data_IF_456802024110
#
_entry.id   IF_456802024110
#
_cell.length_a   1.000
_cell.length_b   1.000
_cell.length_c   1.000
_cell.angle_alpha   90.00
_cell.angle_beta   90.00
_cell.angle_gamma   90.00
#
_symmetry.space_group_name_H-M   'P 1'
#
loop_
_entity.id
_entity.type
_entity.pdbx_description
1 polymer ?
#
# COMPACT_ATOMS: atom_id res chain seq x y z
N UNK A 1 12.69 -20.60 13.39
CA UNK A 1 11.64 -21.15 12.96
C UNK A 1 11.18 -19.57 12.66
N UNK A 2 11.00 -18.76 13.35
CA UNK A 2 10.24 -17.68 12.74
C UNK A 2 11.27 -16.42 12.44
N UNK A 3 12.05 -16.52 12.33
CA UNK A 3 12.84 -15.87 11.23
C UNK A 3 12.90 -15.77 9.62
N UNK A 4 12.48 -17.36 9.29
CA UNK A 4 12.16 -17.44 7.76
C UNK A 4 11.31 -16.85 7.51
N UNK A 5 10.12 -17.31 8.55
CA UNK A 5 8.88 -16.74 7.74
C UNK A 5 8.84 -14.77 8.01
N UNK A 6 9.56 -14.53 8.69
CA UNK A 6 9.38 -12.78 8.42
C UNK A 6 9.92 -12.50 7.43
N UNK A 7 11.33 -13.54 6.97
CA UNK A 7 12.02 -13.15 5.81
C UNK A 7 11.67 -13.16 4.39
N UNK A 8 10.70 -14.33 4.79
CA UNK A 8 10.01 -14.34 3.21
C UNK A 8 9.04 -13.52 3.32
N UNK A 9 8.34 -13.39 4.27
CA UNK A 9 7.12 -11.90 4.41
C UNK A 9 7.41 -11.07 3.95
N UNK A 10 8.70 -10.40 4.54
CA UNK A 10 9.59 -9.11 4.04
C UNK A 10 10.13 -8.81 2.62
N UNK A 11 10.79 -10.13 2.19
CA UNK A 11 10.81 -10.11 1.13
C UNK A 11 10.08 -10.10 -0.30
N UNK A 12 8.58 -11.23 0.31
CA UNK A 12 7.88 -11.51 -0.92
C UNK A 12 7.00 -10.08 -1.00
N UNK A 13 6.78 -9.09 0.22
CA UNK A 13 6.05 -8.12 0.39
C UNK A 13 7.04 -6.82 -0.79
N UNK A 14 7.90 -6.82 -0.39
CA UNK A 14 8.73 -6.04 -1.22
C UNK A 14 8.91 -5.81 -2.35
N UNK A 15 9.59 -7.42 -2.66
CA UNK A 15 9.42 -7.88 -4.59
C UNK A 15 8.02 -7.78 -4.96
N UNK A 16 6.75 -7.88 -4.26
CA UNK A 16 5.47 -7.35 -5.06
C UNK A 16 5.30 -6.11 -5.11
N UNK A 17 5.83 -5.14 -3.99
CA UNK A 17 5.42 -3.79 -4.21
C UNK A 17 6.72 -3.04 -5.23
N UNK A 18 7.56 -3.34 -5.64
CA UNK A 18 8.17 -3.33 -6.92
C UNK A 18 8.19 -3.81 -8.23
N UNK A 19 7.40 -5.01 -7.95
CA UNK A 19 6.25 -5.33 -9.66
C UNK A 19 6.04 -4.68 -9.73
N UNK A 20 4.38 -4.68 -8.89
CA UNK A 20 3.10 -3.81 -8.98
C UNK A 20 3.63 -2.23 -9.83
N UNK A 21 4.80 -2.05 -8.95
CA UNK A 21 5.25 -0.38 -9.33
C UNK A 21 5.79 -0.16 -11.09
N UNK A 22 6.37 -1.53 -11.32
CA UNK A 22 6.83 -1.80 -12.39
C UNK A 22 5.21 -1.81 -13.68
N UNK A 23 4.95 -2.62 -13.64
CA UNK A 23 3.64 -2.95 -14.01
C UNK A 23 2.35 -1.50 -14.31
N UNK A 24 2.41 -0.40 -13.09
CA UNK A 24 1.80 0.61 -13.00
C UNK A 24 2.16 1.20 -13.73
N UNK A 25 3.71 1.81 -13.92
CA UNK A 25 4.80 2.40 -14.68
C UNK A 25 4.57 2.05 -15.93
N UNK A 26 4.32 0.90 -16.65
CA UNK A 26 4.23 0.25 -17.91
C UNK A 26 3.02 0.37 -18.43
N UNK A 27 1.71 -0.18 -17.56
CA UNK A 27 0.39 0.21 -17.81
C UNK A 27 0.30 2.20 -18.18
N UNK A 28 0.45 2.78 -17.47
CA UNK A 28 0.92 3.88 -17.55
C UNK A 28 1.23 4.60 -19.14
N UNK A 29 2.39 4.43 -19.41
CA UNK A 29 3.30 4.56 -20.67
C UNK A 29 2.32 3.79 -21.76
N UNK A 30 1.98 2.82 -21.82
CA UNK A 30 1.22 2.33 -22.99
C UNK A 30 -0.22 3.23 -22.56
N UNK A 31 -1.00 3.73 -22.10
CA UNK A 31 -2.04 4.28 -21.92
C UNK A 31 -1.47 5.64 -22.86
N UNK A 32 -0.19 6.80 -21.55
CA UNK A 32 -0.19 7.78 -22.99
C UNK A 32 -0.17 7.48 -24.31
N UNK A 33 1.23 6.42 -24.84
CA UNK A 33 1.41 6.25 -25.76
C UNK A 33 0.38 6.13 -26.60
N UNK A 34 -0.99 5.72 -26.50
CA UNK A 34 -1.96 4.72 -26.77
C UNK A 34 -2.78 5.92 -27.54
N UNK A 35 -2.71 6.59 -26.42
CA UNK A 35 -3.59 8.28 -26.11
C UNK A 35 -3.21 9.50 -27.62
N UNK A 36 -1.47 9.00 -27.79
CA UNK A 36 -0.85 10.18 -28.58
C UNK A 36 -1.14 9.43 -29.34
N UNK A 37 -1.24 8.28 -29.83
CA UNK A 37 -1.28 7.79 -31.38
C UNK A 37 -2.96 7.87 -31.52
N UNK A 38 -3.46 7.72 -31.34
CA UNK A 38 -5.04 8.24 -31.35
C UNK A 38 -5.60 9.54 -31.80
N UNK A 39 -4.62 10.27 -31.91
CA UNK A 39 -4.79 11.77 -32.37
C UNK A 39 -5.06 13.01 -30.98
N UNK A 40 -5.04 12.23 -29.84
CA UNK A 40 -4.79 13.04 -28.73
C UNK A 40 -6.36 13.58 -28.60
N UNK A 41 -6.29 15.15 -28.63
CA UNK A 41 -7.32 15.97 -28.27
C UNK A 41 -8.46 15.36 -29.68
N UNK A 42 -7.75 15.06 -30.41
CA UNK A 42 -9.03 15.11 -31.93
C UNK A 42 -9.55 14.04 -31.71
N UNK A 43 -9.45 13.00 -31.16
CA UNK A 43 -9.93 11.68 -30.91
C UNK A 43 -11.05 12.04 -29.64
N UNK A 44 -10.55 12.71 -28.79
CA UNK A 44 -11.72 13.23 -27.36
C UNK A 44 -12.67 13.94 -28.17
N UNK A 45 -12.58 14.82 -29.21
CA UNK A 45 -13.38 15.62 -29.51
C UNK A 45 -14.76 14.42 -30.99
N UNK A 46 -13.97 13.82 -31.36
CA UNK A 46 -14.53 13.11 -32.20
C UNK A 46 -15.58 11.98 -31.54
N UNK A 47 -15.44 11.24 -30.78
CA UNK A 47 -15.84 11.10 -29.80
C UNK A 47 -17.11 11.35 -28.63
N UNK A 48 -16.72 12.49 -28.28
CA UNK A 48 -17.85 13.63 -27.83
C UNK A 48 -18.96 13.90 -29.04
N UNK A 49 -18.58 14.48 -30.38
CA UNK A 49 -19.55 14.37 -31.19
C UNK A 49 -20.29 13.40 -31.39
N UNK A 50 -19.87 12.15 -31.38
CA UNK A 50 -20.49 10.97 -31.66
C UNK A 50 -21.25 10.11 -30.20
N UNK A 51 -20.82 10.51 -29.18
CA UNK A 51 -22.08 11.04 -28.13
C UNK A 51 -22.98 11.50 -27.99
N UNK A 52 -22.91 12.60 -28.48
CA UNK A 52 -23.53 13.74 -28.92
C UNK A 52 -24.69 13.37 -29.04
N UNK A 53 -24.56 13.16 -30.49
CA UNK A 53 -25.35 11.86 -31.67
C UNK A 53 -26.31 11.24 -31.62
N UNK A 54 -25.75 10.29 -30.65
CA UNK A 54 -26.42 8.99 -30.13
C UNK A 54 -26.89 9.59 -28.90
N UNK A 55 -27.36 10.72 -27.82
CA UNK A 55 -27.23 10.79 -26.81
C UNK A 55 -28.98 10.07 -26.63
N UNK A 56 -29.59 9.66 -26.94
CA UNK A 56 -31.21 9.28 -27.49
C UNK A 56 -30.86 8.03 -27.05
N UNK A 57 -30.07 6.99 -27.38
CA UNK A 57 -30.09 5.80 -27.29
C UNK A 57 -29.20 5.38 -26.10
N UNK A 58 -28.71 6.38 -25.05
CA UNK A 58 -27.99 6.26 -24.04
C UNK A 58 -29.14 6.64 -22.87
N UNK A 59 -28.81 6.73 -21.17
CA UNK A 59 -29.37 7.75 -20.37
C UNK A 59 -28.70 8.66 -19.81
N UNK A 60 -28.88 10.00 -19.91
CA UNK A 60 -28.17 11.42 -19.90
C UNK A 60 -27.89 10.72 -18.71
N UNK A 61 -26.50 10.74 -17.61
CA UNK A 61 -26.59 11.20 -16.61
C UNK A 61 -25.78 12.57 -16.52
N UNK A 62 -26.39 13.65 -15.28
CA UNK A 62 -25.59 14.61 -15.65
C UNK A 62 -23.92 15.55 -15.52
N UNK A 63 -23.58 14.16 -15.70
CA UNK A 63 -21.93 14.17 -15.06
C UNK A 63 -21.06 13.55 -16.37
N UNK A 64 -21.72 12.76 -17.27
CA UNK A 64 -21.45 12.48 -18.19
C UNK A 64 -21.73 13.37 -19.14
N UNK A 65 -22.68 14.10 -19.74
CA UNK A 65 -23.51 15.26 -20.53
C UNK A 65 -22.53 16.28 -20.00
N UNK A 66 -22.13 16.72 -18.57
CA UNK A 66 -20.60 17.44 -18.33
C UNK A 66 -19.92 17.41 -18.96
N UNK A 67 -18.86 16.09 -18.83
CA UNK A 67 -17.97 15.30 -19.45
C UNK A 67 -17.68 15.51 -20.87
N UNK A 68 -18.83 15.17 -21.80
CA UNK A 68 -18.92 15.27 -22.91
C UNK A 68 -18.97 16.62 -23.52
N UNK A 69 -19.81 17.74 -22.73
CA UNK A 69 -19.59 19.08 -23.31
C UNK A 69 -18.09 20.04 -23.24
N UNK A 70 -17.22 19.15 -21.74
CA UNK A 70 -15.46 19.41 -21.89
C UNK A 70 -15.00 19.15 -22.72
N UNK A 71 -15.19 18.03 -23.06
CA UNK A 71 -14.25 17.58 -24.47
C UNK A 71 -15.08 18.11 -25.93
N UNK A 72 -15.88 18.55 -25.77
CA UNK A 72 -16.54 19.27 -27.03
C UNK A 72 -15.72 20.90 -27.33
N UNK A 73 -15.83 21.43 -25.73
CA UNK A 73 -15.72 23.19 -25.98
C UNK A 73 -13.84 23.24 -25.35
N UNK A 74 -13.41 22.27 -24.91
CA UNK A 74 -12.01 22.32 -24.89
C UNK A 74 -10.97 21.13 -25.07
N UNK A 75 -11.25 20.12 -26.05
CA UNK A 75 -10.57 18.98 -25.91
C UNK A 75 -9.25 19.32 -25.89
N UNK A 76 -8.24 20.40 -26.23
CA UNK A 76 -6.86 20.24 -26.22
C UNK A 76 -6.34 20.53 -24.48
N UNK A 77 -7.23 20.93 -23.65
CA UNK A 77 -7.01 21.13 -22.48
C UNK A 77 -7.23 19.77 -21.64
N UNK A 78 -8.18 19.22 -22.15
CA UNK A 78 -8.90 18.29 -21.62
C UNK A 78 -7.87 17.12 -21.78
N UNK A 79 -7.29 17.12 -23.01
CA UNK A 79 -5.90 16.20 -22.79
C UNK A 79 -4.81 16.29 -22.58
N UNK A 80 -4.52 17.63 -22.56
CA UNK A 80 -3.41 18.19 -21.85
C UNK A 80 -3.41 17.89 -20.04
N UNK A 81 -4.69 17.74 -19.87
CA UNK A 81 -4.46 17.71 -18.08
C UNK A 81 -4.39 16.30 -18.17
N UNK A 82 -5.39 15.40 -18.90
CA UNK A 82 -4.87 13.81 -18.69
C UNK A 82 -3.19 13.42 -19.00
N UNK A 83 -2.72 14.10 -20.03
CA UNK A 83 -1.70 13.65 -20.20
C UNK A 83 -0.33 14.48 -18.85
N UNK A 84 -0.93 15.48 -18.76
CA UNK A 84 -0.35 15.91 -17.28
C UNK A 84 -0.79 15.35 -15.80
N UNK A 85 -1.30 14.62 -15.45
CA UNK A 85 -2.11 13.54 -14.70
C UNK A 85 -1.20 12.50 -15.03
N UNK A 86 -1.07 12.16 -15.74
CA UNK A 86 -0.37 10.54 -15.94
C UNK A 86 1.18 11.05 -16.18
N UNK A 87 1.71 11.62 -16.36
CA UNK A 87 3.04 12.38 -16.36
C UNK A 87 3.24 12.75 -15.06
N UNK A 88 2.52 13.01 -13.92
CA UNK A 88 2.88 13.27 -12.72
C UNK A 88 2.80 12.23 -11.64
N UNK A 89 1.96 11.10 -11.95
CA UNK A 89 2.02 9.87 -11.74
C UNK A 89 3.31 8.83 -12.28
N UNK A 90 3.68 8.74 -13.11
CA UNK A 90 5.24 8.29 -13.02
C UNK A 90 5.79 8.38 -12.49
N UNK A 91 6.62 10.00 -11.75
CA UNK A 91 7.81 9.86 -10.51
C UNK A 91 6.66 9.54 -9.23
N UNK A 92 5.59 9.58 -9.02
CA UNK A 92 4.65 8.73 -7.79
C UNK A 92 5.22 7.44 -7.70
N UNK A 93 5.46 6.60 -8.75
CA UNK A 93 5.26 5.37 -9.30
C UNK A 93 6.89 4.78 -8.68
N UNK A 94 7.38 5.53 -9.40
CA UNK A 94 9.51 5.57 -9.21
C UNK A 94 9.60 5.81 -7.56
N UNK A 95 8.84 6.60 -7.00
CA UNK A 95 9.20 7.12 -5.76
C UNK A 95 8.42 5.92 -4.75
N UNK A 96 7.44 5.00 -4.85
CA UNK A 96 6.96 3.76 -4.87
C UNK A 96 8.14 2.80 -4.17
N UNK A 97 8.61 2.49 -5.93
CA UNK A 97 9.44 1.15 -6.06
C UNK A 97 11.24 1.90 -5.31
N UNK A 98 11.29 3.25 -5.35
CA UNK A 98 12.43 3.60 -4.23
C UNK A 98 12.13 3.33 -2.81
N UNK A 99 11.34 3.78 -2.55
CA UNK A 99 10.15 3.44 -1.02
C UNK A 99 10.56 1.95 -0.42
N UNK A 100 10.09 1.11 -1.14
CA UNK A 100 9.87 -0.39 -1.73
C UNK A 100 11.77 -0.98 -1.69
N UNK A 101 12.54 -0.34 -2.16
CA UNK A 101 13.88 -0.57 -2.19
C UNK A 101 14.71 -0.01 -1.16
N UNK A 102 14.81 1.40 -0.86
CA UNK A 102 15.13 2.09 0.32
C UNK A 102 14.36 2.19 2.04
N UNK A 103 13.27 0.98 2.08
CA UNK A 103 12.48 1.20 2.99
C UNK A 103 12.17 2.10 3.80
N UNK A 104 11.87 3.22 3.17
CA UNK A 104 11.43 4.48 3.74
C UNK A 104 10.04 5.49 3.62
N UNK A 105 9.10 4.95 4.53
CA UNK A 105 7.96 5.52 4.44
C UNK A 105 7.52 6.53 3.99
N UNK A 106 8.04 7.58 3.83
CA UNK A 106 7.69 8.80 3.48
C UNK A 106 7.42 8.78 1.95
N UNK A 107 8.40 7.82 1.46
CA UNK A 107 8.50 7.71 -0.44
C UNK A 107 6.93 6.65 -0.27
N UNK A 108 6.37 5.80 0.06
CA UNK A 108 5.22 5.59 -0.36
C UNK A 108 4.04 6.67 0.03
N UNK A 109 4.05 7.38 0.93
CA UNK A 109 2.50 8.22 1.00
C UNK A 109 2.22 8.59 -0.19
N UNK A 110 2.81 9.67 -0.83
CA UNK A 110 2.45 10.06 -2.21
C UNK A 110 1.97 9.14 -3.25
N UNK A 111 2.40 8.09 -3.04
CA UNK A 111 1.85 7.05 -4.33
C UNK A 111 0.41 6.38 -3.43
N UNK A 112 0.02 6.23 -2.44
CA UNK A 112 -0.76 5.71 -1.47
C UNK A 112 -1.73 6.62 -2.41
N UNK A 113 -2.11 8.38 -1.19
CA UNK A 113 -2.99 8.96 -1.77
C UNK A 113 -3.40 9.21 -3.09
N UNK A 114 -2.74 8.98 -4.67
CA UNK A 114 -2.52 9.57 -5.85
C UNK A 114 -3.43 8.08 -6.12
N UNK A 115 -2.81 6.89 -6.10
CA UNK A 115 -3.87 5.95 -6.47
C UNK A 115 -5.16 5.60 -5.62
N UNK A 116 -5.52 5.95 -4.49
CA UNK A 116 -6.36 6.18 -3.83
C UNK A 116 -7.34 7.18 -4.96
N UNK A 117 -7.14 8.28 -4.83
CA UNK A 117 -7.65 9.33 -5.40
C UNK A 117 -8.03 8.87 -7.23
N UNK A 118 -7.09 7.72 -7.98
CA UNK A 118 -7.49 6.76 -8.77
C UNK A 118 -8.38 6.14 -8.99
N UNK A 119 -8.37 5.02 -8.08
CA UNK A 119 -9.50 4.07 -7.94
C UNK A 119 -10.86 4.66 -7.87
N UNK A 120 -10.91 5.68 -7.00
CA UNK A 120 -12.52 6.69 -6.56
C UNK A 120 -12.64 6.94 -7.89
N UNK A 121 -11.47 7.36 -8.91
CA UNK A 121 -12.11 7.50 -10.46
C UNK A 121 -12.38 6.89 -10.94
N UNK A 122 -11.86 5.64 -11.70
CA UNK A 122 -12.52 4.57 -11.93
C UNK A 122 -13.20 3.73 -11.59
N UNK A 123 -13.64 4.04 -10.16
CA UNK A 123 -14.74 3.27 -9.75
C UNK A 123 -16.50 4.15 -10.16
N UNK A 124 -16.10 5.57 -9.76
CA UNK A 124 -17.33 6.53 -10.51
C UNK A 124 -17.42 5.86 -11.86
N UNK A 125 -16.35 6.01 -12.74
CA UNK A 125 -16.46 6.43 -14.24
C UNK A 125 -17.20 4.30 -14.91
N UNK A 126 -16.27 3.75 -13.56
CA UNK A 126 -17.11 2.36 -14.28
C UNK A 126 -18.93 2.44 -14.14
N UNK A 127 -19.02 3.02 -12.90
CA UNK A 127 -20.37 2.79 -12.03
C UNK A 127 -21.10 3.97 -13.10
N UNK A 128 -21.11 5.27 -13.63
CA UNK A 128 -21.48 5.77 -14.29
C UNK A 128 -21.83 5.06 -15.90
N UNK A 129 -20.67 4.35 -16.24
CA UNK A 129 -20.71 4.00 -17.85
C UNK A 129 -21.56 2.78 -17.42
N UNK A 130 -21.41 2.11 -16.50
CA UNK A 130 -23.23 1.04 -16.49
C UNK A 130 -24.12 1.67 -16.90
N UNK A 131 -24.58 2.60 -15.43
CA UNK A 131 -25.74 3.74 -15.93
C UNK A 131 -25.82 3.86 -17.63
N UNK A 132 -24.99 4.78 -18.31
CA UNK A 132 -25.22 5.24 -19.55
C UNK A 132 -25.49 4.38 -20.65
N UNK A 133 -24.68 2.93 -20.66
CA UNK A 133 -25.07 2.11 -21.05
C UNK A 133 -26.05 0.85 -21.40
N UNK A 134 -26.80 1.09 -20.16
CA UNK A 134 -27.40 -0.06 -19.26
C UNK A 134 -28.55 0.18 -20.50
N UNK A 135 -29.16 1.35 -21.52
CA UNK A 135 -30.20 1.22 -22.57
C UNK A 135 -29.54 0.82 -23.58
N UNK A 136 -28.33 0.73 -24.28
CA UNK A 136 -28.35 0.19 -25.39
C UNK A 136 -27.94 -0.91 -25.83
N UNK A 137 -27.52 -1.65 -24.45
CA UNK A 137 -26.88 -3.08 -24.78
C UNK A 137 -27.52 -4.48 -24.28
N UNK A 138 -27.30 -5.25 -25.13
CA UNK A 138 -28.24 -6.65 -24.60
C UNK A 138 -27.34 -7.20 -23.26
N UNK A 139 -28.37 -7.54 -22.91
CA UNK A 139 -28.15 -7.88 -20.99
C UNK A 139 -27.44 -8.62 -20.84
N UNK A 140 -26.97 -9.89 -21.65
CA UNK A 140 -25.50 -10.52 -21.29
C UNK A 140 -24.51 -9.83 -21.62
N UNK A 141 -24.03 -8.72 -22.71
CA UNK A 141 -23.13 -8.02 -22.45
C UNK A 141 -23.38 -6.88 -21.06
N UNK A 142 -24.34 -6.53 -20.52
CA UNK A 142 -23.77 -5.82 -19.57
C UNK A 142 -23.38 -6.24 -17.77
N UNK A 143 -24.12 -7.72 -18.26
CA UNK A 143 -23.65 -8.92 -17.15
C UNK A 143 -22.12 -9.20 -17.08
N UNK A 144 -21.33 -9.45 -18.39
CA UNK A 144 -20.40 -9.30 -18.82
C UNK A 144 -19.18 -8.36 -18.30
N UNK A 145 -19.70 -6.79 -18.36
CA UNK A 145 -18.63 -5.85 -18.20
C UNK A 145 -18.60 -5.62 -16.79
N UNK A 146 -19.80 -5.72 -16.01
CA UNK A 146 -20.11 -5.41 -15.22
C UNK A 146 -18.87 -6.59 -13.96
N UNK A 147 -19.16 -8.07 -14.06
CA UNK A 147 -18.11 -8.65 -13.73
C UNK A 147 -16.88 -8.49 -14.56
N UNK A 148 -16.43 -8.29 -15.48
CA UNK A 148 -15.17 -8.23 -15.53
C UNK A 148 -14.91 -7.07 -14.84
N UNK A 149 -15.86 -5.49 -14.98
CA UNK A 149 -14.97 -4.35 -14.15
C UNK A 149 -15.06 -4.63 -12.92
N UNK A 150 -16.05 -5.38 -12.03
CA UNK A 150 -15.99 -5.70 -10.89
C UNK A 150 -14.72 -6.29 -10.09
N UNK A 151 -14.17 -7.50 -10.96
CA UNK A 151 -12.72 -8.01 -10.96
C UNK A 151 -12.06 -7.50 -11.32
N UNK A 152 -12.07 -6.31 -11.72
CA UNK A 152 -10.55 -5.11 -12.78
C UNK A 152 -10.08 -4.04 -11.29
N UNK A 153 -11.41 -3.84 -10.92
CA UNK A 153 -11.73 -3.22 -9.42
C UNK A 153 -10.97 -3.65 -8.41
N UNK A 154 -11.69 -4.78 -7.97
CA UNK A 154 -11.12 -5.75 -6.90
C UNK A 154 -9.80 -5.84 -6.80
N UNK A 155 -9.31 -6.10 -8.09
CA UNK A 155 -7.46 -6.30 -8.30
C UNK A 155 -7.34 -4.78 -7.99
N UNK A 156 -7.61 -4.11 -8.61
CA UNK A 156 -6.33 -2.71 -8.16
C UNK A 156 -6.47 -2.20 -7.12
N UNK A 157 -7.72 -2.25 -6.31
CA UNK A 157 -7.85 -2.70 -4.77
C UNK A 157 -7.09 -3.38 -3.67
N UNK A 158 -7.15 -4.42 -4.33
CA UNK A 158 -5.92 -5.32 -3.70
C UNK A 158 -4.26 -4.82 -3.79
N UNK A 159 -4.15 -4.87 -5.32
CA UNK A 159 -2.05 -4.13 -5.31
C UNK A 159 -2.54 -2.73 -4.28
N UNK A 160 -3.29 -2.07 -4.38
CA UNK A 160 -3.34 -0.65 -3.24
C UNK A 160 -3.36 -1.03 -1.91
N UNK A 161 -4.41 -2.20 -1.66
CA UNK A 161 -3.51 -2.51 -0.20
C UNK A 161 -2.57 -3.03 0.59
N UNK A 162 -1.72 -4.08 -0.69
CA UNK A 162 -0.60 -4.83 -0.71
C UNK A 162 0.63 -3.35 -0.43
N UNK A 163 0.36 -2.46 -0.84
CA UNK A 163 1.28 -0.81 -0.29
C UNK A 163 1.51 -0.39 0.48
N UNK A 164 -0.11 -0.82 0.95
CA UNK A 164 -1.07 -0.05 2.47
C UNK A 164 -0.20 -0.99 3.40
N UNK A 165 -0.27 -2.09 3.36
CA UNK A 165 0.34 -3.75 3.74
C UNK A 165 1.85 -3.18 4.25
N UNK A 166 2.83 -2.99 2.90
CA UNK A 166 4.16 -2.23 3.34
C UNK A 166 4.29 -1.55 4.38
N UNK A 167 3.36 -0.29 3.98
CA UNK A 167 3.41 1.06 4.81
C UNK A 167 3.25 0.34 6.16
N UNK A 168 2.54 -0.06 6.75
CA UNK A 168 2.48 -0.77 7.85
C UNK A 168 3.45 -1.75 8.48
N UNK A 169 4.18 -2.86 7.85
CA UNK A 169 5.19 -3.38 8.24
C UNK A 169 5.99 -2.56 8.43
N UNK A 170 6.81 -1.81 7.31
CA UNK A 170 7.75 -0.45 7.64
C UNK A 170 7.78 0.22 9.04
N UNK A 171 6.66 0.48 9.57
CA UNK A 171 6.12 1.12 11.41
C UNK A 171 6.41 0.18 11.63
N UNK A 172 6.27 -1.48 12.01
CA UNK A 172 6.15 -1.98 13.02
C UNK A 172 8.10 -2.19 13.16
N UNK A 173 8.16 -2.63 12.22
CA UNK A 173 9.61 -2.67 12.02
C UNK A 173 11.00 -1.78 12.27
N UNK A 174 10.43 -0.44 12.17
CA UNK A 174 11.00 0.88 12.73
C UNK A 174 10.91 1.23 13.98
N UNK A 175 10.05 0.45 14.71
CA UNK A 175 9.94 0.23 16.41
C UNK A 175 11.13 0.31 17.41
N UNK A 176 11.25 0.89 18.33
CA UNK A 176 12.27 1.04 19.28
C UNK A 176 12.53 -0.60 19.66
N UNK A 177 11.47 -0.97 19.73
CA UNK A 177 11.17 -2.43 20.43
C UNK A 177 11.26 -3.62 19.64
N UNK A 178 11.26 -4.00 18.17
CA UNK A 178 11.50 -4.31 17.12
C UNK A 178 13.09 -4.05 17.15
N UNK A 179 13.90 -3.03 17.19
CA UNK A 179 15.28 -2.53 16.87
C UNK A 179 15.89 -3.36 17.92
N UNK A 180 15.62 -3.08 19.85
CA UNK A 180 16.19 -3.23 20.52
C UNK A 180 16.33 -5.04 20.42
N UNK A 181 15.21 -6.21 19.86
CA UNK A 181 15.27 -7.21 19.58
C UNK A 181 16.55 -7.56 18.06
N UNK A 182 16.26 -7.49 17.15
CA UNK A 182 16.70 -7.44 15.82
C UNK A 182 17.83 -6.74 15.24
N UNK A 183 18.03 -5.20 15.81
CA UNK A 183 19.10 -4.61 15.86
C UNK A 183 19.03 -3.46 15.01
N UNK A 184 19.79 -2.20 14.23
CA UNK A 184 19.36 -1.15 13.87
C UNK A 184 19.67 -1.66 12.48
N UNK A 185 20.05 -2.44 11.85
CA UNK A 185 19.98 -3.01 10.31
C UNK A 185 18.99 -3.18 9.75
N UNK A 186 17.75 -3.07 8.89
CA UNK A 186 16.90 -4.08 9.05
C UNK A 186 17.40 -5.34 7.50
N UNK A 187 18.46 -5.00 6.75
CA UNK A 187 19.11 -5.54 6.14
C UNK A 187 20.15 -6.80 6.39
N UNK A 188 20.86 -6.59 7.58
CA UNK A 188 21.70 -7.36 8.19
C UNK A 188 20.88 -8.32 9.67
N UNK A 189 20.51 -8.85 9.91
CA UNK A 189 20.03 -9.41 11.37
C UNK A 189 21.34 -9.52 12.15
N UNK A 190 21.23 -9.00 13.10
CA UNK A 190 22.66 -9.09 13.72
C UNK A 190 22.69 -10.85 14.55
N UNK A 191 23.50 -12.01 14.20
CA UNK A 191 23.71 -12.74 14.96
C UNK A 191 23.39 -12.56 16.49
N UNK A 192 22.43 -13.70 16.95
CA UNK A 192 22.64 -13.61 18.37
C UNK A 192 24.14 -13.70 18.92
N UNK A 193 24.56 -13.22 19.95
CA UNK A 193 25.89 -13.23 20.35
C UNK A 193 25.61 -14.43 20.83
N UNK A 194 26.90 -15.48 20.89
CA UNK A 194 26.65 -16.76 21.41
C UNK A 194 27.02 -16.37 22.85
N UNK A 195 26.24 -16.59 23.74
CA UNK A 195 26.43 -16.80 25.46
C UNK A 195 27.24 -17.26 25.60
N UNK A 196 28.84 -16.89 25.84
CA UNK A 196 29.62 -16.88 26.60
C UNK A 196 29.70 -17.23 27.23
N UNK A 197 29.91 -18.79 27.12
CA UNK A 197 29.85 -19.59 28.81
C UNK A 197 30.67 -18.39 29.93
N UNK A 198 29.84 -18.27 30.64
CA UNK A 198 30.04 -17.03 32.02
C UNK A 198 30.70 -18.87 33.08
N UNK A 199 31.85 -18.56 32.79
CA UNK A 199 32.69 -19.66 33.71
C UNK A 199 32.56 -19.16 35.25
N UNK A 200 31.46 -20.22 35.71
CA UNK A 200 30.92 -20.41 36.96
C UNK A 200 32.15 -20.76 37.86
N UNK A 201 33.42 -19.95 37.89
CA UNK A 201 34.58 -20.20 38.83
C UNK A 201 35.45 -19.65 39.34
N UNK A 202 35.00 -18.38 40.18
CA UNK A 202 35.68 -17.20 41.10
C UNK A 202 34.80 -17.08 41.78
N UNK A 203 34.11 -17.52 42.72
CA UNK A 203 33.58 -16.46 44.29
C UNK A 203 34.28 -16.69 44.94
N UNK A 204 34.78 -15.33 45.83
CA UNK A 204 35.77 -15.50 46.33
C UNK A 204 35.01 -14.87 47.60
N UNK A 205 35.56 -15.30 48.87
CA UNK A 205 34.42 -15.30 49.69
C UNK A 205 34.55 -13.89 50.78
N UNK A 206 33.94 -12.96 50.36
CA UNK A 206 34.09 -11.62 51.41
C UNK A 206 32.46 -11.40 52.00
N UNK A 207 32.76 -11.34 53.28
CA UNK A 207 31.66 -11.28 54.29
C UNK A 207 30.39 -10.16 54.49
N UNK A 208 29.20 -10.70 54.70
CA UNK A 208 28.04 -10.19 55.16
C UNK A 208 28.44 -8.83 55.97
N UNK A 209 27.37 -7.64 55.83
CA UNK A 209 27.04 -6.60 56.87
C UNK A 209 27.33 -5.58 55.87
N UNK A 210 26.44 -5.05 54.78
CA UNK A 210 25.55 -3.73 55.33
C UNK A 210 24.68 -3.66 54.68
N UNK A 211 23.29 -3.76 55.03
CA UNK A 211 22.29 -3.27 54.27
C UNK A 211 21.88 -1.51 54.68
N UNK A 212 22.08 -0.11 53.36
CA UNK A 212 20.36 0.54 53.62
C UNK A 212 20.42 1.10 52.34
N UNK A 213 19.99 0.63 50.81
CA UNK A 213 18.69 1.87 50.78
C UNK A 213 18.92 2.72 49.55
N UNK A 214 19.05 2.22 48.45
CA UNK A 214 18.63 2.50 47.29
C UNK A 214 18.66 1.98 46.13
N UNK A 215 16.93 0.98 45.80
CA UNK A 215 16.86 0.02 44.68
C UNK A 215 16.85 1.03 43.55
N UNK A 216 17.83 1.08 42.62
CA UNK A 216 17.45 0.78 41.04
C UNK A 216 17.41 -0.83 40.68
N UNK A 217 16.16 -0.66 40.25
CA UNK A 217 15.53 -1.98 39.58
C UNK A 217 16.71 -2.20 38.65
N UNK A 218 17.18 -3.47 39.35
CA UNK A 218 18.21 -4.13 38.18
C UNK A 218 17.61 -5.21 37.01
N UNK A 219 17.81 -4.76 35.64
CA UNK A 219 17.35 -5.65 34.52
C UNK A 219 16.97 -7.21 34.83
N UNK A 220 17.08 -7.78 35.85
CA UNK A 220 16.93 -9.18 35.94
C UNK A 220 15.68 -10.07 36.39
N UNK A 221 14.87 -9.07 36.00
CA UNK A 221 13.80 -9.29 36.75
C UNK A 221 12.81 -9.95 35.13
N UNK A 222 13.15 -9.59 34.07
CA UNK A 222 12.58 -10.10 32.43
C UNK A 222 13.07 -11.32 31.76
N UNK A 223 14.17 -12.20 32.72
CA UNK A 223 14.60 -13.33 32.32
C UNK A 223 13.47 -14.84 33.25
N UNK A 224 12.45 -14.96 33.99
CA UNK A 224 12.29 -16.10 34.07
C UNK A 224 10.59 -16.28 33.85
N UNK A 225 10.13 -15.92 32.25
CA UNK A 225 8.83 -16.54 31.91
C UNK A 225 9.48 -17.54 30.44
N UNK A 226 8.67 -18.83 31.12
CA UNK A 226 9.26 -20.07 30.71
C UNK A 226 8.97 -19.84 29.39
N UNK A 227 10.02 -19.68 28.20
CA UNK A 227 9.82 -19.56 26.45
C UNK A 227 8.97 -20.37 25.86
N UNK A 228 7.70 -20.85 25.67
CA UNK A 228 7.07 -21.85 24.84
C UNK A 228 6.83 -21.33 23.46
N UNK A 229 7.35 -22.11 22.89
CA UNK A 229 7.91 -21.53 21.59
C UNK A 229 6.89 -22.16 20.33
N UNK A 230 5.54 -22.57 20.49
CA UNK A 230 4.84 -22.85 19.09
C UNK A 230 3.19 -22.17 19.38
N UNK A 231 2.32 -21.48 19.91
CA UNK A 231 1.66 -20.54 19.89
C UNK A 231 1.36 -18.62 19.55
N UNK A 232 2.97 -18.49 18.91
CA UNK A 232 2.90 -16.92 19.06
C UNK A 232 2.57 -16.23 17.90
N UNK A 233 0.81 -16.55 17.00
CA UNK A 233 1.19 -15.68 15.97
C UNK A 233 -0.43 -15.37 15.94
N UNK A 234 -1.34 -15.59 16.70
CA UNK A 234 -2.35 -15.17 17.33
C UNK A 234 -2.82 -14.56 18.21
N UNK A 235 -1.96 -14.57 18.98
CA UNK A 235 -2.76 -14.29 20.54
C UNK A 235 -1.75 -12.98 20.96
N UNK A 236 -0.47 -13.23 20.32
CA UNK A 236 0.08 -12.00 20.89
C UNK A 236 -0.07 -10.05 19.67
N UNK A 237 -0.65 -10.27 19.45
CA UNK A 237 -1.37 -8.85 18.66
C UNK A 237 -2.44 -8.43 19.35
N UNK A 238 -3.33 -9.10 20.93
CA UNK A 238 -4.62 -8.73 21.53
C UNK A 238 -3.84 -7.62 22.49
N UNK A 239 -2.52 -8.12 23.42
CA UNK A 239 -1.95 -6.96 24.12
C UNK A 239 -1.96 -5.47 23.40
N UNK A 240 -0.76 -5.82 22.34
CA UNK A 240 -0.63 -4.45 21.07
C UNK A 240 -2.15 -3.52 20.98
N UNK A 241 -3.34 -4.04 20.48
CA UNK A 241 -4.78 -3.23 20.48
C UNK A 241 -5.01 -2.80 21.59
N UNK A 242 -4.95 -3.85 22.90
CA UNK A 242 -5.23 -3.05 23.88
C UNK A 242 -4.66 -1.98 24.25
N UNK A 243 -3.51 -1.99 24.38
CA UNK A 243 -2.62 -0.60 24.96
C UNK A 243 -2.68 1.13 23.78
N UNK A 244 -3.02 0.43 22.51
CA UNK A 244 -3.58 1.83 21.85
C UNK A 244 -4.59 2.29 22.15
N UNK A 245 -5.64 1.42 22.71
CA UNK A 245 -7.05 1.86 22.80
C UNK A 245 -7.10 2.49 24.75
N UNK A 246 -6.32 2.36 25.23
CA UNK A 246 -5.90 3.11 26.81
C UNK A 246 -5.11 4.29 26.55
N UNK A 247 -4.40 4.10 25.31
CA UNK A 247 -3.04 5.53 25.33
C UNK A 247 -4.31 6.98 24.38
N UNK A 248 -5.50 6.51 23.90
CA UNK A 248 -6.31 7.67 23.64
C UNK A 248 -7.35 8.09 24.48
N UNK A 249 -7.65 7.43 25.94
CA UNK A 249 -8.40 7.56 26.39
C UNK A 249 -7.92 8.50 27.75
N UNK A 250 -6.72 8.93 27.35
CA UNK A 250 -6.34 10.04 28.63
C UNK A 250 -5.66 11.50 27.68
#
# INVERSE_FOLDING_TARGET
>A
MPLMRIFCFRLTVRLGSIIVGGCCMLETLITMIMLAAFGGAKFFKSEALYYEENLHIYNPHAVFVWLIGVCKTSPELFYATIMSCMGLYLPCCGAMMAGAYFMKRYLLVPYILVELLRLVCITLTHVIGMIVIKKSINVGYLIAFTIAGGFALLLLFYLWACVVALMQILKIVRSPEYIAVFGDDPLAPVEPQPTGSMDIFAIEPKNPWNDKGMERMSPAVLTLAPYNGTNMLIDDFRPLHSRYLYNRAV
#
